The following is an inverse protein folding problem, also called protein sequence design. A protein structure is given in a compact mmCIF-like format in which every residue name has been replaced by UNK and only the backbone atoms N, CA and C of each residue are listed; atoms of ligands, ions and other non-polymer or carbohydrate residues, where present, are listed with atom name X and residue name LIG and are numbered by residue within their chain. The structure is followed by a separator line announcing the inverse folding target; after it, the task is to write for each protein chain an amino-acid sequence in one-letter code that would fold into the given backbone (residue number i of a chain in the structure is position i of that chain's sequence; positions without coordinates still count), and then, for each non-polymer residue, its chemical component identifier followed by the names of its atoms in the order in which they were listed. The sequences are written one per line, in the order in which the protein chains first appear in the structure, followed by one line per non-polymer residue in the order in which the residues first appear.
data_IF_639125374900
#
_entry.id   IF_639125374900
#
_cell.length_a   1.000
_cell.length_b   1.000
_cell.length_c   1.000
_cell.angle_alpha   90.00
_cell.angle_beta   90.00
_cell.angle_gamma   90.00
#
_symmetry.space_group_name_H-M   'P 1'
#
loop_
_entity.id
_entity.type
_entity.pdbx_description
1 polymer ?
#
# COMPACT_ATOMS: atom_id res chain seq x y z
N UNK A 1 -19.88 71.89 12.97
CA UNK A 1 -19.91 70.92 11.96
C UNK A 1 -18.50 70.96 11.61
N UNK A 2 -18.55 69.61 11.99
CA UNK A 2 -17.36 68.48 11.25
C UNK A 2 -17.63 67.43 10.97
N UNK A 3 -17.75 66.41 10.28
CA UNK A 3 -17.89 65.06 9.95
C UNK A 3 -17.13 64.05 10.70
N UNK A 4 -18.42 62.90 11.52
CA UNK A 4 -17.82 61.80 12.19
C UNK A 4 -18.14 60.85 10.94
N UNK A 5 -16.48 60.19 10.68
CA UNK A 5 -16.85 58.93 9.66
C UNK A 5 -17.47 57.61 9.97
N UNK A 6 -18.36 56.87 10.01
CA UNK A 6 -18.83 55.85 10.55
C UNK A 6 -17.97 54.60 9.81
N UNK A 7 -16.75 54.43 10.08
CA UNK A 7 -15.91 53.17 9.40
C UNK A 7 -17.31 51.68 9.78
N UNK A 8 -17.87 51.39 9.01
CA UNK A 8 -18.39 50.45 9.31
C UNK A 8 -17.62 49.20 9.11
N UNK A 9 -17.07 48.59 10.15
CA UNK A 9 -15.78 47.16 9.60
C UNK A 9 -16.83 45.93 9.11
N UNK A 10 -16.92 45.92 8.03
CA UNK A 10 -17.00 44.34 7.39
C UNK A 10 -16.46 43.41 7.84
N UNK A 11 -16.75 42.40 9.35
CA UNK A 11 -16.09 41.60 9.51
C UNK A 11 -16.71 40.65 8.86
N UNK A 12 -15.89 39.92 7.58
CA UNK A 12 -16.46 38.69 6.56
C UNK A 12 -15.46 38.09 7.37
N UNK A 13 -16.50 37.21 8.44
CA UNK A 13 -16.51 35.91 9.04
C UNK A 13 -16.64 34.87 8.16
N UNK A 14 -15.60 34.43 7.34
CA UNK A 14 -15.68 33.41 6.09
C UNK A 14 -14.95 31.85 7.42
N UNK A 15 -15.92 31.57 7.81
CA UNK A 15 -16.23 29.82 8.13
C UNK A 15 -15.97 29.39 7.20
N UNK A 16 -14.96 28.92 7.47
CA UNK A 16 -14.58 27.86 5.92
C UNK A 16 -14.90 26.57 6.97
N UNK A 17 -16.40 26.12 7.34
CA UNK A 17 -16.58 24.64 7.94
C UNK A 17 -16.16 23.80 6.78
N UNK A 18 -14.69 23.50 6.39
CA UNK A 18 -14.81 22.85 5.58
C UNK A 18 -14.79 21.09 7.00
N UNK A 19 -15.56 20.69 6.96
CA UNK A 19 -16.20 19.22 6.67
C UNK A 19 -15.21 18.57 6.33
N UNK A 20 -14.03 17.77 7.22
CA UNK A 20 -13.65 16.73 6.70
C UNK A 20 -14.10 15.56 7.29
N UNK A 21 -15.04 15.14 6.32
CA UNK A 21 -15.63 13.99 6.42
C UNK A 21 -14.34 12.97 5.92
N UNK A 22 -13.77 12.37 7.67
CA UNK A 22 -13.11 11.40 7.99
C UNK A 22 -14.05 10.18 7.53
N UNK A 23 -14.25 9.51 6.85
CA UNK A 23 -15.29 8.20 6.72
C UNK A 23 -13.87 7.48 7.31
N UNK A 24 -13.66 7.77 8.61
CA UNK A 24 -12.81 6.39 9.56
C UNK A 24 -14.23 5.46 10.05
N UNK A 25 -14.49 4.32 8.87
CA UNK A 25 -14.52 2.82 9.35
C UNK A 25 -13.25 2.92 10.12
N UNK A 26 -13.45 2.76 11.34
CA UNK A 26 -12.72 2.33 12.27
C UNK A 26 -12.95 0.33 11.45
N UNK A 27 -12.29 -0.10 10.40
CA UNK A 27 -11.98 -1.45 10.77
C UNK A 27 -10.82 -1.57 11.69
N UNK A 28 -11.57 -2.09 12.58
CA UNK A 28 -10.35 -3.32 13.49
C UNK A 28 -9.84 -3.88 12.52
N UNK A 29 -8.65 -3.43 11.80
CA UNK A 29 -8.21 -4.10 10.87
C UNK A 29 -6.90 -4.75 11.62
N UNK A 30 -7.15 -5.83 12.29
CA UNK A 30 -6.21 -6.70 12.58
C UNK A 30 -4.51 -7.05 11.98
N UNK A 31 -4.33 -6.39 10.88
CA UNK A 31 -3.37 -6.67 9.31
C UNK A 31 -3.28 -5.20 9.15
N UNK A 32 -1.84 -4.87 9.59
CA UNK A 32 -1.18 -4.14 8.74
C UNK A 32 -0.19 -4.16 7.43
N UNK A 33 -0.21 -3.31 6.58
CA UNK A 33 0.48 -4.06 5.43
C UNK A 33 2.27 -3.26 5.11
N UNK A 34 2.85 -3.69 5.64
CA UNK A 34 3.97 -2.85 4.89
C UNK A 34 5.01 -3.25 3.59
N UNK A 35 4.74 -1.91 3.20
CA UNK A 35 5.78 -1.91 1.80
C UNK A 35 6.76 -1.87 1.53
N UNK A 36 8.22 -2.61 1.11
CA UNK A 36 9.09 -2.18 1.25
C UNK A 36 9.35 -2.73 -0.48
N UNK A 37 10.07 -1.07 -0.82
CA UNK A 37 10.35 -1.18 -1.76
C UNK A 37 12.07 -1.42 -2.09
N UNK A 38 12.49 -1.46 -2.93
CA UNK A 38 13.91 -1.89 -3.46
C UNK A 38 14.42 -0.64 -4.50
N UNK A 39 15.85 -0.81 -4.44
CA UNK A 39 16.33 0.27 -5.62
C UNK A 39 15.73 0.21 -7.06
N UNK A 40 15.30 -1.09 -7.37
CA UNK A 40 14.98 -1.00 -8.86
C UNK A 40 13.39 -1.42 -8.60
N UNK A 41 12.72 -1.77 -7.83
CA UNK A 41 11.22 -2.26 -7.74
C UNK A 41 10.78 -1.64 -7.02
N UNK A 42 9.73 -1.25 -6.85
CA UNK A 42 8.69 -1.49 -6.03
C UNK A 42 7.72 -1.59 -5.95
N UNK A 43 6.84 -2.08 -4.98
CA UNK A 43 5.47 -2.71 -4.82
C UNK A 43 4.60 -1.72 -4.47
N UNK A 44 4.10 -1.55 -5.95
CA UNK A 44 2.98 -0.57 -5.90
C UNK A 44 1.47 -0.71 -5.28
N UNK A 45 1.31 -2.38 -5.04
CA UNK A 45 -0.05 -2.55 -4.14
C UNK A 45 0.23 -3.96 -3.76
N UNK A 46 -0.13 -3.63 -2.62
CA UNK A 46 -0.29 -5.40 -1.85
C UNK A 46 -1.80 -5.75 -0.87
N UNK A 47 -2.50 -6.62 -1.09
CA UNK A 47 -3.73 -7.06 -0.85
C UNK A 47 -3.69 -8.07 -0.38
N UNK A 48 -4.60 -8.51 1.20
CA UNK A 48 -4.99 -9.39 1.80
C UNK A 48 -6.38 -10.22 1.47
N UNK A 49 -6.13 -11.59 0.82
CA UNK A 49 -7.83 -12.37 0.83
C UNK A 49 -7.62 -13.22 2.00
N UNK A 50 -8.96 -12.91 2.84
CA UNK A 50 -9.16 -14.50 3.48
C UNK A 50 -9.55 -15.46 3.17
N UNK A 51 -9.05 -16.67 3.22
CA UNK A 51 -9.51 -17.73 2.65
C UNK A 51 -10.09 -19.22 3.80
N UNK A 52 -10.49 -20.25 3.23
CA UNK A 52 -10.66 -21.05 4.58
C UNK A 52 -9.63 -22.28 4.63
N UNK A 53 -8.23 -22.26 3.19
CA UNK A 53 -6.96 -22.06 3.42
C UNK A 53 -5.73 -21.67 3.80
N UNK A 54 -6.58 -20.33 4.60
CA UNK A 54 -5.38 -19.35 4.84
C UNK A 54 -5.56 -18.08 4.50
N UNK A 55 -4.51 -16.87 3.99
CA UNK A 55 -4.11 -15.70 3.65
C UNK A 55 -3.86 -15.91 2.06
N UNK A 56 -4.46 -15.16 1.46
CA UNK A 56 -3.87 -14.69 -0.13
C UNK A 56 -2.96 -13.70 -0.47
N UNK A 57 -2.34 -13.95 -0.41
CA UNK A 57 -0.91 -12.46 -0.32
C UNK A 57 -1.07 -12.02 -1.68
N UNK A 58 -1.73 -11.12 -2.40
CA UNK A 58 -1.50 -10.68 -3.71
C UNK A 58 -1.06 -9.11 -4.06
N UNK A 59 -0.59 -8.83 -5.11
CA UNK A 59 -0.40 -7.40 -5.48
C UNK A 59 0.26 -7.09 -6.58
N UNK A 60 0.95 -6.26 -7.10
CA UNK A 60 2.08 -5.66 -8.30
C UNK A 60 3.03 -4.65 -7.67
N UNK A 61 4.57 -5.08 -8.66
CA UNK A 61 5.29 -4.42 -8.58
C UNK A 61 5.40 -4.01 -9.91
N UNK A 62 6.12 -2.91 -9.96
CA UNK A 62 6.64 -1.78 -10.34
C UNK A 62 7.72 -1.29 -10.63
N UNK A 63 8.79 -1.20 -11.69
CA UNK A 63 9.73 -0.80 -11.93
C UNK A 63 10.17 0.73 -11.94
N UNK A 64 11.02 0.67 -11.08
CA UNK A 64 11.21 2.39 -10.70
C UNK A 64 11.63 3.54 -11.89
N UNK A 65 12.72 2.41 -12.86
CA UNK A 65 13.47 2.82 -13.94
C UNK A 65 12.78 2.69 -14.96
N UNK A 66 12.14 3.15 -16.11
CA UNK A 66 11.82 2.83 -17.18
C UNK A 66 12.47 2.08 -17.83
N UNK A 67 13.16 0.71 -17.83
CA UNK A 67 13.57 -0.27 -18.50
C UNK A 67 13.00 -0.58 -19.64
N UNK A 68 13.69 -1.11 -20.82
CA UNK A 68 12.84 -1.89 -21.45
C UNK A 68 12.89 -3.41 -20.96
N UNK A 69 13.69 -3.78 -19.74
CA UNK A 69 13.40 -5.25 -19.50
C UNK A 69 11.75 -5.79 -19.17
N UNK A 70 11.30 -6.55 -19.52
CA UNK A 70 10.49 -7.56 -19.08
C UNK A 70 10.74 -8.17 -17.94
N UNK A 71 11.81 -8.39 -17.70
CA UNK A 71 12.83 -9.09 -16.59
C UNK A 71 13.02 -8.35 -15.34
N UNK A 72 12.33 -8.67 -14.33
CA UNK A 72 13.31 -8.56 -13.26
C UNK A 72 14.05 -9.61 -12.56
N UNK A 73 14.85 -9.30 -12.06
CA UNK A 73 16.11 -10.41 -11.31
C UNK A 73 15.86 -10.78 -9.85
N UNK A 74 14.81 -11.42 -9.03
CA UNK A 74 15.13 -11.17 -7.67
C UNK A 74 13.61 -12.41 -7.34
N UNK A 75 12.65 -12.33 -6.17
CA UNK A 75 11.47 -12.55 -5.85
C UNK A 75 10.82 -11.45 -4.84
N UNK A 76 9.44 -11.69 -4.62
CA UNK A 76 8.69 -11.02 -3.50
C UNK A 76 9.06 -12.10 -2.03
N UNK A 77 9.52 -11.71 -1.11
CA UNK A 77 9.52 -11.73 0.40
C UNK A 77 8.57 -11.19 1.02
N UNK A 78 7.85 -12.26 1.94
CA UNK A 78 6.36 -11.79 2.37
C UNK A 78 7.10 -12.70 3.99
N UNK A 79 6.70 -11.80 5.00
CA UNK A 79 7.36 -12.01 6.49
C UNK A 79 5.82 -11.09 6.94
N UNK A 80 5.36 -12.24 8.19
CA UNK A 80 4.32 -11.95 8.68
C UNK A 80 4.78 -11.87 10.21
N UNK A 81 4.47 -10.47 10.70
CA UNK A 81 5.31 -10.53 12.03
C UNK A 81 3.77 -10.17 13.42
N UNK A 82 3.63 -10.54 14.46
CA UNK A 82 2.76 -10.40 15.84
C UNK A 82 3.12 -8.92 15.92
N UNK A 83 2.72 -8.79 17.06
CA UNK A 83 2.51 -7.46 18.01
C UNK A 83 3.32 -6.86 18.73
N UNK A 84 4.31 -8.13 18.66
CA UNK A 84 6.04 -8.04 19.22
C UNK A 84 6.87 -7.99 18.49
N UNK A 85 6.82 -7.99 16.81
CA UNK A 85 7.57 -7.82 15.93
C UNK A 85 8.44 -9.41 15.96
N UNK A 86 7.57 -10.11 16.11
CA UNK A 86 8.63 -11.69 16.03
C UNK A 86 8.44 -12.60 14.56
N UNK A 87 8.67 -12.80 13.68
CA UNK A 87 8.49 -13.06 12.59
C UNK A 87 7.69 -14.99 12.87
N UNK A 88 6.67 -14.90 12.74
CA UNK A 88 5.55 -15.92 12.74
C UNK A 88 5.72 -17.20 11.37
N UNK A 89 5.93 -15.91 10.56
CA UNK A 89 6.10 -16.70 8.99
C UNK A 89 6.80 -16.15 8.04
N UNK A 90 7.48 -16.68 7.24
CA UNK A 90 8.31 -16.15 6.21
C UNK A 90 8.01 -17.11 4.97
N UNK A 91 8.13 -16.70 3.83
CA UNK A 91 7.69 -16.62 2.16
C UNK A 91 8.87 -16.36 1.25
N UNK A 92 8.58 -16.93 0.27
CA UNK A 92 8.84 -16.19 -0.82
C UNK A 92 8.22 -16.62 -2.04
N UNK A 93 7.84 -15.67 -2.95
CA UNK A 93 7.02 -16.04 -4.29
C UNK A 93 7.73 -15.50 -5.31
N UNK A 94 7.78 -16.24 -6.78
CA UNK A 94 7.43 -15.19 -7.83
C UNK A 94 6.72 -14.23 -8.18
N UNK A 95 6.62 -13.54 -9.62
CA UNK A 95 6.35 -12.56 -10.08
C UNK A 95 5.91 -13.12 -11.63
N UNK A 96 4.55 -12.74 -12.35
CA UNK A 96 4.60 -12.97 -13.51
C UNK A 96 4.17 -11.41 -14.36
N UNK A 97 4.40 -11.27 -15.50
CA UNK A 97 4.06 -10.70 -16.39
C UNK A 97 3.16 -9.89 -16.79
N UNK A 98 1.83 -8.53 -16.42
CA UNK A 98 1.20 -8.86 -16.52
C UNK A 98 0.81 -8.53 -18.44
N UNK A 99 0.53 -9.11 -19.16
CA UNK A 99 0.30 -9.45 -20.27
C UNK A 99 -0.48 -8.32 -20.92
N UNK A 100 -0.85 -7.46 -20.51
CA UNK A 100 -1.63 -6.34 -20.80
C UNK A 100 -0.59 -4.97 -21.57
N UNK A 101 -0.21 -5.21 -23.00
CA UNK A 101 -0.14 -4.17 -23.98
C UNK A 101 1.65 -3.61 -23.45
N UNK A 102 2.01 -4.21 -24.84
CA UNK A 102 3.15 -4.05 -25.45
C UNK A 102 3.73 -2.55 -25.47
N UNK A 103 2.78 -1.40 -25.72
CA UNK A 103 2.94 -0.35 -26.13
C UNK A 103 3.23 0.78 -24.81
N UNK A 104 3.21 0.59 -23.33
CA UNK A 104 3.54 1.39 -22.42
C UNK A 104 4.73 0.57 -21.80
N UNK A 105 5.70 1.36 -21.84
CA UNK A 105 7.18 1.13 -21.22
C UNK A 105 7.02 0.60 -19.59
N UNK A 106 5.80 0.83 -19.07
CA UNK A 106 5.81 0.56 -17.92
C UNK A 106 5.32 -0.58 -17.28
N UNK A 107 6.18 -2.10 -17.95
CA UNK A 107 5.87 -3.37 -17.31
C UNK A 107 5.22 -3.17 -15.67
N UNK A 108 4.20 -4.23 -15.61
CA UNK A 108 3.41 -4.29 -14.21
C UNK A 108 3.82 -5.60 -13.89
N UNK A 109 4.18 -6.39 -12.90
CA UNK A 109 4.43 -7.61 -12.75
C UNK A 109 3.52 -7.75 -11.88
N UNK A 110 2.70 -9.07 -11.20
CA UNK A 110 1.59 -9.98 -10.43
C UNK A 110 2.33 -10.51 -9.50
N UNK A 111 2.03 -10.29 -8.60
CA UNK A 111 2.72 -11.83 -7.38
C UNK A 111 1.05 -12.40 -6.98
N UNK A 112 1.39 -13.45 -6.51
CA UNK A 112 0.47 -13.95 -5.10
C UNK A 112 1.18 -15.25 -4.43
N UNK A 113 0.89 -15.00 -3.22
CA UNK A 113 0.99 -16.27 -2.55
C UNK A 113 0.10 -16.40 -1.43
N UNK A 114 -0.25 -18.26 -0.95
CA UNK A 114 -0.87 -18.70 -0.22
C UNK A 114 -0.14 -18.66 0.95
N UNK A 115 -0.55 -18.42 2.31
CA UNK A 115 -0.05 -18.77 3.51
C UNK A 115 -1.35 -19.15 4.44
N UNK A 116 -1.01 -20.52 4.69
CA UNK A 116 -1.99 -21.11 5.55
C UNK A 116 -1.74 -20.71 6.76
N UNK A 117 -2.08 -19.22 7.52
CA UNK A 117 -1.94 -19.35 8.80
C UNK A 117 -3.23 -18.41 9.22
N UNK A 118 -3.79 -18.69 10.22
CA UNK A 118 -4.89 -18.50 10.84
C UNK A 118 -4.90 -16.96 11.22
N UNK A 119 -5.35 -15.78 11.08
CA UNK A 119 -5.06 -14.95 11.92
C UNK A 119 -6.14 -14.64 12.75
N UNK A 120 -5.47 -15.01 13.83
CA UNK A 120 -6.58 -14.64 15.45
C UNK A 120 -6.19 -13.37 15.82
N UNK A 121 -5.08 -13.01 15.43
CA UNK A 121 -4.43 -11.76 16.63
C UNK A 121 -4.59 -10.45 15.35
N UNK A 122 -3.33 -9.50 16.20
CA UNK A 122 -2.90 -8.23 15.22
C UNK A 122 -1.72 -8.60 14.80
N UNK A 123 -1.35 -8.45 13.50
CA UNK A 123 -0.66 -9.32 12.30
C UNK A 123 0.45 -7.61 11.54
N UNK A 124 1.67 -7.65 11.67
CA UNK A 124 2.12 -6.88 10.70
C UNK A 124 2.66 -8.20 9.37
N UNK A 125 2.04 -7.47 8.07
CA UNK A 125 2.61 -8.35 6.73
C UNK A 125 3.49 -7.16 5.90
N UNK A 126 4.73 -7.92 6.13
CA UNK A 126 5.80 -7.05 5.60
C UNK A 126 6.22 -7.58 4.19
N UNK A 127 5.67 -7.00 2.74
CA UNK A 127 6.05 -7.16 1.82
C UNK A 127 7.72 -6.75 1.07
N UNK A 128 7.86 -7.42 0.82
CA UNK A 128 9.61 -6.47 0.56
C UNK A 128 9.54 -7.58 -1.01
N UNK A 129 10.81 -6.41 -1.58
CA UNK A 129 11.62 -7.60 -2.96
C UNK A 129 12.64 -7.33 -2.99
N UNK A 130 13.52 -8.65 -2.95
CA UNK A 130 14.57 -9.14 -2.98
C UNK A 130 14.93 -8.69 -4.55
N UNK A 131 16.25 -8.32 -5.02
CA UNK A 131 16.86 -7.79 -6.12
C UNK A 131 18.17 -9.09 -5.96
N UNK A 132 18.42 -9.70 -6.41
CA UNK A 132 19.60 -10.84 -7.55
C UNK A 132 20.53 -9.92 -7.41
#
# INVERSE_FOLDING_TARGET
MKKTYHYTIMVTLFILSGCVSINDKEDENKISIEQISSRQVIVETANINESEEGLIISGRLKQRYATNSSRLSGHVDITILNADNEIIYKTKTGYSVSSKLRTNRNFKFKYSANIPVNIDEMYVIRVSFYDK
#
